data_IF_440043850972
#
_entry.id   IF_440043850972
#
_cell.length_a   1.000
_cell.length_b   1.000
_cell.length_c   1.000
_cell.angle_alpha   90.00
_cell.angle_beta   90.00
_cell.angle_gamma   90.00
#
_symmetry.space_group_name_H-M   'P 1'
#
loop_
_entity.id
_entity.type
_entity.pdbx_description
1 polymer ?
#
# COMPACT_ATOMS: atom_id res chain seq x y z
N UNK A 1 7.00 -8.97 -0.80
CA UNK A 1 6.26 -8.90 -2.25
C UNK A 1 5.66 -7.63 -2.38
N UNK A 2 4.12 -7.56 -1.49
CA UNK A 2 3.30 -6.21 -1.23
C UNK A 2 3.78 -5.24 -1.21
N UNK A 3 4.59 -4.77 -0.11
CA UNK A 3 5.16 -3.24 -0.16
C UNK A 3 6.51 -3.13 -0.90
N UNK A 4 6.93 -4.29 -1.70
CA UNK A 4 8.05 -3.96 -2.64
C UNK A 4 7.62 -3.43 -3.75
N UNK A 5 6.50 -4.25 -4.26
CA UNK A 5 5.50 -3.76 -5.26
C UNK A 5 4.96 -2.32 -4.87
N UNK A 6 4.35 -2.09 -3.93
CA UNK A 6 4.28 -0.72 -3.73
C UNK A 6 5.39 0.58 -3.78
N UNK A 7 6.26 0.22 -3.49
CA UNK A 7 7.91 1.08 -3.33
C UNK A 7 8.23 0.88 -4.33
N UNK A 8 8.14 -0.27 -5.30
CA UNK A 8 9.02 -0.04 -6.61
C UNK A 8 7.66 0.29 -7.87
N UNK A 9 6.65 0.76 -7.74
CA UNK A 9 5.82 0.77 -8.95
C UNK A 9 5.74 -0.53 -10.12
N UNK A 10 6.07 -1.32 -9.95
CA UNK A 10 6.60 -2.30 -11.14
C UNK A 10 5.90 -3.43 -10.41
N UNK A 11 5.33 -4.41 -11.78
CA UNK A 11 5.33 -5.82 -11.23
C UNK A 11 6.45 -6.49 -10.73
N UNK A 12 6.20 -7.31 -9.98
CA UNK A 12 7.15 -8.45 -9.80
C UNK A 12 7.42 -9.55 -10.87
N UNK A 13 8.62 -9.50 -10.83
CA UNK A 13 9.25 -10.33 -11.52
C UNK A 13 9.01 -10.37 -13.35
N UNK A 14 8.64 -9.49 -13.58
CA UNK A 14 8.05 -9.02 -14.80
C UNK A 14 9.14 -9.36 -16.26
N UNK A 15 10.61 -9.77 -15.69
CA UNK A 15 11.58 -10.50 -16.38
C UNK A 15 11.15 -11.89 -16.84
N UNK A 16 10.46 -12.46 -16.01
CA UNK A 16 10.61 -13.91 -15.81
C UNK A 16 9.04 -14.72 -16.37
N UNK A 17 9.36 -15.73 -17.27
CA UNK A 17 8.68 -16.49 -17.45
C UNK A 17 8.05 -17.65 -16.27
N UNK A 18 6.74 -17.27 -16.10
CA UNK A 18 6.09 -18.29 -15.31
C UNK A 18 6.64 -19.99 -15.01
N UNK A 19 7.40 -20.55 -16.15
CA UNK A 19 7.79 -21.20 -15.97
C UNK A 19 8.96 -21.55 -15.44
N UNK A 20 10.05 -20.79 -15.45
CA UNK A 20 11.10 -20.31 -14.78
C UNK A 20 11.10 -19.82 -13.29
N UNK A 21 10.17 -18.92 -13.11
CA UNK A 21 9.68 -18.43 -11.77
C UNK A 21 9.70 -19.18 -10.90
N UNK A 22 9.25 -20.46 -10.51
CA UNK A 22 9.17 -20.95 -9.83
C UNK A 22 10.84 -21.63 -9.11
N UNK A 23 11.37 -22.05 -10.18
CA UNK A 23 12.54 -22.76 -9.90
C UNK A 23 13.67 -21.11 -8.99
N UNK A 24 13.37 -20.16 -9.95
CA UNK A 24 14.05 -18.89 -9.34
C UNK A 24 13.98 -18.66 -8.01
N UNK A 25 12.54 -18.36 -7.51
CA UNK A 25 12.66 -18.58 -6.22
C UNK A 25 12.71 -19.10 -5.02
N UNK A 26 12.77 -20.67 -5.59
CA UNK A 26 13.38 -21.53 -4.55
C UNK A 26 14.31 -21.57 -4.37
N UNK A 27 15.14 -21.12 -5.59
CA UNK A 27 16.76 -20.99 -5.48
C UNK A 27 17.26 -19.78 -4.59
N UNK A 28 16.35 -19.53 -3.92
CA UNK A 28 16.29 -18.29 -2.81
C UNK A 28 16.55 -16.51 -3.76
N UNK A 29 16.27 -16.89 -5.33
CA UNK A 29 16.51 -15.20 -5.89
C UNK A 29 15.10 -14.85 -5.47
N UNK A 30 15.47 -13.25 -5.29
CA UNK A 30 14.44 -12.46 -4.82
C UNK A 30 14.57 -11.28 -5.39
N UNK A 31 13.51 -9.91 -5.82
CA UNK A 31 13.73 -8.77 -6.16
C UNK A 31 14.76 -7.86 -5.84
N UNK A 32 15.34 -7.29 -6.77
CA UNK A 32 16.07 -6.33 -5.98
C UNK A 32 15.93 -4.86 -5.39
N UNK A 33 16.83 -5.08 -4.06
CA UNK A 33 16.28 -3.35 -3.62
C UNK A 33 16.02 -1.77 -4.28
N UNK A 34 14.91 -1.46 -3.86
CA UNK A 34 14.73 -0.39 -5.01
C UNK A 34 15.59 0.75 -4.04
N UNK A 35 16.80 1.70 -4.69
CA UNK A 35 17.75 2.81 -4.13
C UNK A 35 17.16 3.61 -3.90
N UNK A 36 15.94 3.87 -4.27
CA UNK A 36 15.13 5.13 -3.46
C UNK A 36 14.07 4.94 -2.16
N UNK A 37 14.34 3.34 -1.88
CA UNK A 37 12.99 3.37 -0.58
C UNK A 37 13.82 3.25 0.41
N UNK A 38 13.39 4.04 1.26
CA UNK A 38 14.04 3.67 2.81
C UNK A 38 14.38 2.81 3.46
N UNK A 39 15.56 2.93 4.16
CA UNK A 39 15.91 1.64 4.26
C UNK A 39 15.36 0.72 5.07
N UNK A 40 14.41 1.50 5.90
CA UNK A 40 13.53 0.71 6.77
C UNK A 40 12.80 -0.17 6.42
N UNK A 41 12.01 0.72 5.03
CA UNK A 41 10.65 -0.74 4.48
C UNK A 41 11.61 -1.17 3.66
N UNK A 42 12.80 -1.16 3.17
CA UNK A 42 13.47 -2.19 2.31
C UNK A 42 13.87 -3.82 3.39
N UNK A 43 14.71 -2.78 4.44
CA UNK A 43 14.60 -4.14 5.21
C UNK A 43 14.13 -5.10 6.14
N UNK A 44 12.54 -4.30 6.05
CA UNK A 44 11.29 -5.03 5.69
C UNK A 44 10.85 -5.65 5.46
N UNK A 45 10.87 -5.42 3.89
CA UNK A 45 10.03 -6.30 3.22
C UNK A 45 11.40 -7.20 2.79
N UNK A 46 12.59 -7.28 2.89
CA UNK A 46 13.68 -8.47 2.86
C UNK A 46 13.26 -9.37 4.04
N UNK A 47 13.45 -9.04 5.36
CA UNK A 47 12.40 -10.37 6.21
C UNK A 47 11.69 -10.64 5.76
N UNK A 48 10.19 -10.18 5.62
CA UNK A 48 9.34 -10.82 4.99
C UNK A 48 9.20 -11.98 4.27
N UNK A 49 10.90 -11.71 3.31
CA UNK A 49 10.60 -12.62 2.18
C UNK A 49 11.81 -13.68 2.56
N UNK A 50 12.30 -13.72 3.66
CA UNK A 50 13.10 -14.61 3.70
C UNK A 50 13.53 -16.31 3.00
N UNK A 51 14.20 -16.53 2.63
CA UNK A 51 13.85 -17.61 1.95
C UNK A 51 13.80 -18.71 3.27
N UNK A 52 14.12 -18.49 4.21
CA UNK A 52 13.51 -19.83 5.38
C UNK A 52 12.38 -19.39 5.82
N UNK A 53 11.47 -20.18 6.26
CA UNK A 53 9.95 -19.77 6.81
C UNK A 53 9.43 -19.07 8.27
N UNK A 54 10.85 -19.70 9.05
CA UNK A 54 10.57 -19.86 10.54
C UNK A 54 11.32 -18.23 10.94
N UNK A 55 12.30 -17.30 9.72
CA UNK A 55 12.99 -16.31 9.72
C UNK A 55 11.91 -15.12 9.31
N UNK A 56 10.67 -15.19 8.81
CA UNK A 56 9.63 -14.65 8.53
C UNK A 56 8.93 -13.87 9.77
N UNK A 57 8.99 -12.36 9.76
CA UNK A 57 8.59 -11.89 11.07
C UNK A 57 6.27 -12.53 10.45
N UNK A 58 6.01 -12.72 12.07
CA UNK A 58 4.60 -12.95 11.68
C UNK A 58 3.85 -11.70 11.68
N UNK A 59 2.85 -11.39 11.06
CA UNK A 59 1.74 -10.19 11.00
C UNK A 59 1.23 -8.83 11.75
N UNK A 60 1.79 -9.56 13.24
CA UNK A 60 1.84 -8.16 14.17
C UNK A 60 3.02 -7.64 14.11
N UNK A 61 4.46 -8.27 14.27
CA UNK A 61 5.30 -7.70 14.06
C UNK A 61 5.56 -6.59 12.57
N UNK A 62 5.10 -7.29 11.75
CA UNK A 62 5.20 -6.29 10.41
C UNK A 62 4.54 -5.08 10.63
N UNK A 63 3.06 -5.36 11.20
CA UNK A 63 2.36 -4.20 11.70
C UNK A 63 2.69 -3.31 12.77
N UNK A 64 3.42 -3.46 13.66
CA UNK A 64 4.02 -3.10 14.96
C UNK A 64 5.47 -2.14 14.11
N UNK A 65 6.42 -2.78 13.50
CA UNK A 65 7.27 -2.15 12.31
C UNK A 65 6.44 -1.15 11.40
N UNK A 66 5.84 -1.29 10.67
CA UNK A 66 4.95 -0.06 9.57
C UNK A 66 4.48 0.95 10.69
N UNK A 67 3.72 0.91 11.43
CA UNK A 67 3.23 1.86 12.89
C UNK A 67 4.48 2.64 12.61
N UNK A 68 5.68 2.12 13.41
CA UNK A 68 6.94 2.95 13.99
C UNK A 68 7.50 3.59 12.49
N UNK A 69 7.40 3.01 11.54
CA UNK A 69 7.82 3.86 9.90
C UNK A 69 6.77 4.80 9.95
N UNK A 70 5.60 4.91 10.13
CA UNK A 70 4.53 5.79 10.25
C UNK A 70 4.80 7.15 11.13
N UNK A 71 5.51 6.42 11.99
CA UNK A 71 5.76 7.81 12.90
C UNK A 71 6.88 8.88 12.82
N UNK A 72 7.74 8.06 12.82
CA UNK A 72 9.39 9.06 11.86
C UNK A 72 8.55 9.65 10.76
N UNK A 73 7.94 9.14 9.88
CA UNK A 73 7.86 9.90 8.82
C UNK A 73 7.01 11.30 8.63
N UNK A 74 6.10 11.60 10.05
CA UNK A 74 5.75 12.45 10.30
C UNK A 74 6.41 13.95 11.30
N UNK A 75 7.40 13.25 11.44
CA UNK A 75 7.99 14.20 12.19
C UNK A 75 9.37 15.34 11.00
N UNK A 76 9.29 14.67 10.03
CA UNK A 76 9.60 16.01 9.35
C UNK A 76 8.84 17.30 8.90
N UNK A 77 7.45 17.46 8.92
CA UNK A 77 6.79 18.68 8.81
C UNK A 77 6.65 19.05 10.69
N UNK A 78 7.37 20.87 10.27
CA UNK A 78 6.93 21.46 11.36
C UNK A 78 5.60 21.40 11.90
N UNK A 79 5.00 20.85 13.00
CA UNK A 79 3.98 20.86 13.69
C UNK A 79 3.81 22.25 13.82
N UNK A 80 3.03 22.81 12.76
CA UNK A 80 1.95 24.33 12.98
C UNK A 80 0.91 23.43 13.93
N UNK A 81 0.71 23.27 15.19
CA UNK A 81 -0.30 23.28 15.65
C UNK A 81 -1.59 23.56 15.57
N UNK A 82 -2.54 22.67 14.69
CA UNK A 82 -3.65 23.14 14.58
C UNK A 82 -4.73 21.62 15.08
N UNK A 83 -5.20 22.02 16.05
CA UNK A 83 -6.30 20.64 16.51
C UNK A 83 -7.31 19.87 16.15
N UNK A 84 -6.91 18.44 15.72
CA UNK A 84 -7.45 17.59 15.21
C UNK A 84 -8.13 16.65 16.40
N UNK A 85 -9.14 17.21 16.72
CA UNK A 85 -10.54 16.66 17.28
C UNK A 85 -10.91 15.76 16.26
N UNK A 86 -10.18 14.33 16.96
CA UNK A 86 -11.13 12.76 16.31
C UNK A 86 -12.05 12.81 17.53
N UNK A 87 -13.77 13.27 16.97
CA UNK A 87 -15.05 12.56 17.75
C UNK A 87 -15.33 11.68 17.28
N UNK A 88 -15.05 10.45 17.72
CA UNK A 88 -15.46 8.82 18.15
C UNK A 88 -16.89 9.32 18.04
N UNK A 89 -17.81 9.19 16.53
CA UNK A 89 -19.10 8.99 16.97
C UNK A 89 -19.59 7.47 17.11
N UNK A 90 -20.05 7.51 18.26
CA UNK A 90 -20.85 5.94 18.86
C UNK A 90 -22.05 6.75 19.03
N UNK A 91 -22.88 6.65 18.27
CA UNK A 91 -24.59 6.60 18.06
C UNK A 91 -25.01 5.39 17.59
N UNK A 92 -25.54 4.68 18.86
CA UNK A 92 -26.33 3.28 18.76
C UNK A 92 -27.55 3.85 18.91
N UNK A 93 -28.70 3.12 17.42
CA UNK A 93 -30.08 2.63 17.43
C UNK A 93 -30.92 3.88 17.36
N UNK A 94 -31.85 4.14 15.82
CA UNK A 94 -32.94 4.45 15.74
C UNK A 94 -33.79 3.45 14.89
N UNK A 95 -34.67 2.43 15.21
CA UNK A 95 -35.44 1.59 14.14
C UNK A 95 -36.17 2.43 13.43
N UNK A 96 -36.57 2.39 11.64
CA UNK A 96 -37.50 2.41 10.81
C UNK A 96 -37.62 1.90 9.88
N UNK A 97 -38.35 0.71 9.14
CA UNK A 97 -38.74 1.27 7.99
C UNK A 97 -37.74 0.94 6.81
N UNK A 98 -37.97 0.48 5.58
CA UNK A 98 -37.37 0.41 4.33
C UNK A 98 -38.18 0.97 3.56
N UNK A 99 -37.69 1.55 2.12
CA UNK A 99 -37.85 1.36 1.09
C UNK A 99 -36.37 1.20 -0.53
N UNK A 100 -36.83 -0.10 -0.93
CA UNK A 100 -35.86 0.05 -2.06
C UNK A 100 -36.20 1.17 -3.60
N UNK A 101 -35.45 1.82 -3.71
CA UNK A 101 -35.56 2.19 -5.01
C UNK A 101 -34.16 2.94 -5.37
N UNK A 102 -33.76 2.30 -6.73
CA UNK A 102 -33.16 2.97 -7.64
C UNK A 102 -33.78 4.03 -8.62
N UNK A 103 -32.31 5.25 -8.48
CA UNK A 103 -32.69 5.75 -9.63
C UNK A 103 -31.42 7.16 -9.71
N UNK A 104 -30.70 7.46 -10.61
CA UNK A 104 -29.69 8.10 -10.50
C UNK A 104 -29.66 9.49 -10.98
N UNK A 105 -28.43 10.16 -11.09
CA UNK A 105 -28.22 11.37 -12.16
C UNK A 105 -26.66 11.35 -11.95
N UNK A 106 -26.14 11.30 -12.85
CA UNK A 106 -25.65 12.34 -14.19
C UNK A 106 -24.78 13.01 -13.28
N UNK A 107 -23.38 12.77 -13.52
CA UNK A 107 -22.34 13.20 -14.74
C UNK A 107 -21.76 14.83 -14.33
N UNK A 108 -20.37 14.95 -14.29
CA UNK A 108 -19.97 16.00 -14.78
C UNK A 108 -18.21 15.45 -15.11
N UNK A 109 -18.07 16.41 -16.61
CA UNK A 109 -17.46 16.33 -17.74
C UNK A 109 -15.75 15.84 -17.77
N UNK A 110 -15.40 15.06 -18.78
CA UNK A 110 -14.16 14.53 -19.11
C UNK A 110 -13.36 16.05 -19.95
N UNK A 111 -12.64 16.85 -19.23
CA UNK A 111 -11.65 17.39 -20.07
C UNK A 111 -11.06 16.95 -21.10
N UNK A 112 -11.18 17.08 -22.62
CA UNK A 112 -9.92 16.69 -23.85
C UNK A 112 -9.44 17.56 -24.48
N UNK A 113 -7.95 18.03 -24.43
CA UNK A 113 -7.03 18.64 -25.22
C UNK A 113 -7.72 18.60 -26.67
N UNK A 114 -7.32 20.06 -27.48
CA UNK A 114 -7.47 20.29 -28.54
C UNK A 114 -6.04 20.14 -28.85
N UNK A 115 -5.83 19.44 -30.09
CA UNK A 115 -5.04 19.32 -31.08
C UNK A 115 -5.06 19.60 -32.33
N UNK A 116 -5.68 20.25 -32.53
CA UNK A 116 -5.39 21.25 -34.66
C UNK A 116 -4.44 21.43 -34.85
N UNK A 117 -4.00 20.33 -36.08
CA UNK A 117 -3.49 20.87 -37.18
C UNK A 117 -2.97 19.83 -38.55
N UNK A 118 -3.71 19.81 -39.17
CA UNK A 118 -2.80 19.89 -40.67
C UNK A 118 -3.95 20.94 -41.32
#
# INVERSE_FOLDING_TARGET
>A
MLLWELTSGRRPFEKYSLSILSSYIIQGHREETIPETPKEYSDLYIKCWDAKPDERPCIETVHEELKKLMKCSIEICPKDDDDIRLTENNESNDSGTGIFSDSGIQGLSIIKDKSDKS
#
